data_IF_892441656651
#
_entry.id   IF_892441656651
#
_cell.length_a   1.000
_cell.length_b   1.000
_cell.length_c   1.000
_cell.angle_alpha   90.00
_cell.angle_beta   90.00
_cell.angle_gamma   90.00
#
_symmetry.space_group_name_H-M   'P 1'
#
loop_
_entity.id
_entity.type
_entity.pdbx_description
1 polymer ?
#
# COMPACT_ATOMS: atom_id res chain seq x y z
N UNK A 1 -25.16 32.22 0.27
CA UNK A 1 -23.99 31.97 -0.17
C UNK A 1 -23.82 30.87 -0.97
N UNK A 2 -23.81 30.83 -2.34
CA UNK A 2 -23.51 29.65 -3.52
C UNK A 2 -21.91 29.46 -3.40
N UNK A 3 -21.74 27.98 -3.32
CA UNK A 3 -20.70 27.28 -3.01
C UNK A 3 -20.42 27.14 -4.78
N UNK A 4 -19.30 27.72 -5.14
CA UNK A 4 -18.88 27.76 -6.34
C UNK A 4 -17.88 26.57 -6.57
N UNK A 5 -18.47 25.36 -6.82
CA UNK A 5 -17.83 24.10 -6.89
C UNK A 5 -16.85 23.82 -8.55
N UNK A 6 -15.75 24.55 -8.89
CA UNK A 6 -16.01 24.27 -10.21
C UNK A 6 -15.74 22.80 -10.69
N UNK A 7 -16.34 22.05 -11.77
CA UNK A 7 -16.36 21.17 -12.26
C UNK A 7 -14.52 20.98 -12.87
N UNK A 8 -13.88 20.07 -12.36
CA UNK A 8 -12.41 19.51 -12.58
C UNK A 8 -12.84 19.03 -14.27
N UNK A 9 -13.03 20.23 -15.29
CA UNK A 9 -12.78 19.82 -16.95
C UNK A 9 -11.04 19.69 -17.04
N UNK A 10 -10.89 18.14 -17.10
CA UNK A 10 -9.70 17.75 -18.10
C UNK A 10 -9.53 18.27 -19.26
N UNK A 11 -8.64 19.38 -19.38
CA UNK A 11 -8.70 20.42 -20.70
C UNK A 11 -7.96 19.10 -21.68
N UNK A 12 -7.95 19.52 -22.77
CA UNK A 12 -8.16 18.83 -23.96
C UNK A 12 -5.92 18.21 -24.66
N UNK A 13 -5.71 18.77 -23.67
CA UNK A 13 -4.09 19.06 -23.94
C UNK A 13 -2.80 17.58 -23.79
N UNK A 14 -3.58 17.08 -23.27
CA UNK A 14 -2.44 15.34 -23.30
C UNK A 14 -3.28 14.24 -23.72
N UNK A 15 -3.66 13.69 -24.37
CA UNK A 15 -4.20 12.32 -25.23
C UNK A 15 -3.13 12.07 -25.77
N UNK A 16 -2.11 12.98 -26.59
CA UNK A 16 -1.66 12.65 -27.62
C UNK A 16 0.22 12.32 -27.17
N UNK A 17 0.37 12.19 -26.06
CA UNK A 17 1.69 12.24 -25.37
C UNK A 17 1.92 11.05 -24.73
N UNK A 18 0.70 10.38 -24.29
CA UNK A 18 1.01 9.11 -23.68
C UNK A 18 0.66 8.11 -24.57
N UNK A 19 2.03 7.63 -25.55
CA UNK A 19 2.09 7.04 -26.39
C UNK A 19 2.37 5.40 -25.71
N UNK A 20 2.30 5.08 -24.28
CA UNK A 20 2.09 4.27 -23.67
C UNK A 20 0.23 3.88 -23.38
N UNK A 21 -0.26 2.88 -24.41
CA UNK A 21 -1.59 2.16 -23.84
C UNK A 21 -2.05 2.13 -22.49
N UNK A 22 -2.68 3.02 -21.86
CA UNK A 22 -2.67 2.02 -20.59
C UNK A 22 -2.36 0.88 -20.08
N UNK A 23 -2.74 -0.22 -20.55
CA UNK A 23 -1.77 -1.80 -20.28
C UNK A 23 -0.84 -1.83 -20.28
N UNK A 24 0.54 -0.99 -20.75
CA UNK A 24 2.04 -0.62 -21.31
C UNK A 24 2.12 -0.47 -20.09
N UNK A 25 1.63 0.60 -18.89
CA UNK A 25 1.59 1.16 -18.10
C UNK A 25 1.26 0.71 -16.63
N UNK A 26 0.22 -0.12 -16.82
CA UNK A 26 0.38 -1.56 -16.14
C UNK A 26 0.78 -2.16 -15.85
N UNK A 27 1.13 -3.06 -17.23
CA UNK A 27 2.37 -3.84 -17.19
C UNK A 27 3.64 -3.84 -16.31
N UNK A 28 4.16 -2.54 -16.64
CA UNK A 28 5.12 -1.85 -15.83
C UNK A 28 5.16 -2.00 -14.18
N UNK A 29 3.97 -1.50 -13.83
CA UNK A 29 3.31 -1.17 -12.61
C UNK A 29 3.69 -2.18 -11.74
N UNK A 30 2.58 -3.47 -12.84
CA UNK A 30 2.69 -4.98 -12.19
C UNK A 30 3.91 -5.63 -12.45
N UNK A 31 4.96 -5.25 -12.30
CA UNK A 31 6.59 -5.76 -12.78
C UNK A 31 6.99 -6.21 -11.57
N UNK A 32 7.34 -7.51 -10.79
CA UNK A 32 7.87 -7.71 -9.65
C UNK A 32 6.49 -7.79 -8.81
N UNK A 33 5.50 -7.77 -8.93
CA UNK A 33 4.20 -8.30 -7.68
C UNK A 33 4.46 -9.78 -7.80
N UNK A 34 4.48 -10.92 -7.62
CA UNK A 34 4.07 -11.77 -7.56
C UNK A 34 2.75 -12.30 -7.31
N UNK A 35 2.34 -13.41 -8.25
CA UNK A 35 0.70 -13.51 -8.36
C UNK A 35 0.76 -14.20 -7.01
N UNK A 36 0.02 -13.97 -6.16
CA UNK A 36 -0.08 -14.81 -5.15
C UNK A 36 -1.29 -15.54 -5.07
N UNK A 37 -1.36 -16.52 -5.68
CA UNK A 37 -2.85 -17.71 -5.80
C UNK A 37 -3.32 -17.73 -4.58
N UNK A 38 -4.19 -18.35 -3.86
CA UNK A 38 -5.24 -18.63 -3.14
C UNK A 38 -4.69 -18.11 -1.87
N UNK A 39 -4.43 -16.64 -1.55
CA UNK A 39 -5.02 -15.25 -0.78
C UNK A 39 -5.65 -15.34 -0.64
N UNK A 40 -5.28 -15.45 1.10
CA UNK A 40 -6.75 -15.43 2.19
C UNK A 40 -7.58 -13.79 2.21
N UNK A 41 -5.95 -12.97 2.33
CA UNK A 41 -6.39 -11.23 3.37
C UNK A 41 -7.39 -11.22 2.01
N UNK A 42 -8.05 -11.29 0.57
CA UNK A 42 -8.66 -10.23 0.29
C UNK A 42 -10.44 -10.69 0.81
N UNK A 43 -10.52 -11.59 1.66
CA UNK A 43 -11.70 -12.16 2.40
C UNK A 43 -12.00 -11.49 3.39
N UNK A 44 -11.08 -11.05 4.10
CA UNK A 44 -11.49 -10.04 5.49
C UNK A 44 -10.34 -8.91 5.22
N UNK A 45 -9.94 -8.15 4.08
CA UNK A 45 -9.44 -6.87 4.07
C UNK A 45 -8.93 -5.44 5.10
N UNK A 46 -10.13 -5.68 5.88
CA UNK A 46 -10.66 -4.60 7.50
C UNK A 46 -9.68 -5.25 7.91
N UNK A 47 -9.25 -6.15 8.13
CA UNK A 47 -8.08 -6.85 9.24
C UNK A 47 -6.74 -6.72 9.04
N UNK A 48 -6.61 -6.46 8.01
CA UNK A 48 -5.39 -6.09 7.27
C UNK A 48 -4.90 -3.90 6.98
N UNK A 49 -6.04 -3.83 7.57
CA UNK A 49 -5.76 -1.53 7.26
C UNK A 49 -5.64 -1.12 8.12
N UNK A 50 -4.51 -0.43 8.79
CA UNK A 50 -4.17 0.05 10.00
C UNK A 50 -5.25 1.30 10.14
N UNK A 51 -5.12 1.74 8.59
CA UNK A 51 -6.29 3.28 8.93
C UNK A 51 -7.57 3.16 9.32
N UNK A 52 -7.90 1.55 8.82
CA UNK A 52 -9.27 1.65 9.27
C UNK A 52 -9.69 0.92 11.19
N UNK A 53 -8.38 1.03 11.50
CA UNK A 53 -8.47 0.52 13.10
C UNK A 53 -8.08 -1.19 13.07
N UNK A 54 -7.08 -1.88 11.88
CA UNK A 54 -7.44 -3.74 11.74
C UNK A 54 -7.47 -4.27 12.82
N UNK A 55 -7.69 -5.34 12.76
CA UNK A 55 -7.42 -6.33 13.71
C UNK A 55 -6.32 -7.40 13.73
N UNK A 56 -5.24 -7.01 13.80
CA UNK A 56 -3.76 -7.56 13.94
C UNK A 56 -3.80 -9.12 14.21
N UNK A 57 -3.99 -9.44 15.49
CA UNK A 57 -4.31 -10.98 15.85
C UNK A 57 -5.52 -11.81 14.72
N UNK A 58 -6.30 -11.09 14.13
CA UNK A 58 -7.51 -11.33 12.91
C UNK A 58 -6.24 -11.90 11.54
N UNK A 59 -5.75 -10.74 11.33
CA UNK A 59 -4.99 -11.11 10.36
C UNK A 59 -3.76 -12.04 10.57
N UNK A 60 -2.76 -12.14 11.35
CA UNK A 60 -2.20 -13.06 11.72
C UNK A 60 -2.65 -14.40 11.81
N UNK A 61 -3.98 -14.28 12.27
CA UNK A 61 -4.38 -16.15 12.31
C UNK A 61 -4.82 -16.58 10.46
N UNK A 62 -5.09 -15.02 9.84
CA UNK A 62 -5.45 -15.07 8.34
C UNK A 62 -3.95 -16.12 7.57
N UNK A 63 -3.37 -14.85 7.87
CA UNK A 63 -1.89 -15.46 7.17
C UNK A 63 -1.25 -16.71 7.83
N UNK A 64 -1.76 -17.26 8.86
CA UNK A 64 -0.97 -18.71 9.53
C UNK A 64 -1.58 -19.91 8.67
N UNK A 65 -2.96 -19.41 8.11
CA UNK A 65 -3.44 -20.39 7.14
C UNK A 65 -3.39 -20.24 5.79
N UNK A 66 -2.97 -19.31 5.49
CA UNK A 66 -2.70 -18.40 3.93
C UNK A 66 -2.12 -19.35 3.10
N UNK A 67 -2.30 -20.20 2.14
CA UNK A 67 -1.44 -20.58 1.29
C UNK A 67 -0.14 -20.17 0.19
N UNK A 68 -0.50 -18.64 0.34
CA UNK A 68 0.28 -17.67 -0.44
C UNK A 68 0.88 -17.25 0.52
N UNK A 69 1.18 -17.35 2.27
CA UNK A 69 2.25 -16.92 2.90
C UNK A 69 3.61 -16.99 2.73
N UNK A 70 4.36 -18.17 1.84
CA UNK A 70 5.59 -18.32 1.78
C UNK A 70 6.12 -17.30 0.67
N UNK A 71 4.95 -17.34 -0.53
CA UNK A 71 5.66 -16.26 -1.97
C UNK A 71 4.80 -14.68 -1.57
N UNK A 72 4.50 -14.76 -0.29
CA UNK A 72 3.99 -13.28 -0.18
C UNK A 72 4.86 -12.84 0.88
N UNK A 73 5.87 -13.83 1.54
CA UNK A 73 7.07 -13.05 2.62
C UNK A 73 8.35 -13.29 1.40
N UNK A 74 8.59 -13.71 0.68
CA UNK A 74 9.82 -13.79 -0.15
C UNK A 74 9.15 -11.81 -1.17
N UNK A 75 8.63 -12.13 -1.60
CA UNK A 75 8.06 -10.17 -1.76
C UNK A 75 8.25 -9.28 -1.35
N UNK A 76 7.75 -9.74 -0.03
CA UNK A 76 7.37 -8.70 1.15
C UNK A 76 9.48 -8.29 1.74
N UNK A 77 9.95 -9.46 1.67
CA UNK A 77 11.69 -9.06 1.72
C UNK A 77 12.32 -8.57 0.87
N UNK A 78 11.26 -8.18 -0.21
CA UNK A 78 12.48 -7.48 -1.40
C UNK A 78 11.77 -5.95 -1.63
N UNK A 79 11.12 -5.56 -0.55
CA UNK A 79 10.43 -4.08 -0.23
C UNK A 79 11.59 -3.39 0.39
N UNK A 80 11.67 -1.91 0.81
CA UNK A 80 12.55 -1.28 1.14
C UNK A 80 11.55 -0.92 2.59
N UNK A 81 11.94 -0.88 3.64
CA UNK A 81 11.49 -0.61 4.33
C UNK A 81 10.20 0.91 4.69
N UNK A 82 9.51 0.48 4.89
CA UNK A 82 8.39 1.98 4.82
C UNK A 82 7.59 1.57 3.27
N UNK A 83 7.88 1.05 2.47
CA UNK A 83 6.77 0.67 1.42
C UNK A 83 5.55 -0.10 1.74
N UNK A 84 5.29 -0.93 3.13
CA UNK A 84 4.30 -1.42 3.48
C UNK A 84 3.60 -1.45 4.99
N UNK A 85 2.70 -1.26 4.83
CA UNK A 85 2.21 -1.13 6.52
C UNK A 85 0.69 -2.21 6.56
N UNK A 86 0.58 -2.65 7.86
CA UNK A 86 -0.13 -3.67 8.18
C UNK A 86 0.42 -4.82 8.23
N UNK A 87 -0.36 -6.15 8.29
CA UNK A 87 -0.20 -7.36 8.20
C UNK A 87 0.66 -8.18 6.99
N UNK A 88 1.61 -8.33 7.01
CA UNK A 88 2.10 -8.81 5.45
C UNK A 88 2.73 -10.09 5.93
N UNK A 89 2.78 -11.23 5.19
CA UNK A 89 3.27 -12.66 5.66
C UNK A 89 2.92 -13.14 7.25
N UNK A 90 2.13 -12.61 7.73
CA UNK A 90 2.15 -12.96 9.11
C UNK A 90 3.38 -12.06 9.82
N UNK A 91 3.95 -10.96 9.62
CA UNK A 91 4.47 -9.82 10.09
C UNK A 91 3.75 -8.83 10.24
N UNK A 92 4.20 -7.81 11.22
CA UNK A 92 3.25 -6.64 11.39
C UNK A 92 4.42 -5.36 11.15
N UNK A 93 4.29 -4.32 9.92
CA UNK A 93 4.95 -3.72 9.31
C UNK A 93 4.44 -2.44 9.83
N UNK A 94 4.69 -1.66 11.09
CA UNK A 94 4.40 -0.29 11.45
C UNK A 94 4.80 0.60 10.49
N UNK A 95 4.32 1.58 10.07
CA UNK A 95 4.60 3.12 9.15
C UNK A 95 5.90 3.69 9.83
N UNK A 96 6.55 4.01 9.31
CA UNK A 96 7.79 4.98 9.86
C UNK A 96 6.80 6.24 9.96
N UNK A 97 6.66 6.76 11.21
CA UNK A 97 6.21 7.81 11.47
C UNK A 97 7.17 8.96 11.12
N UNK A 98 6.72 9.28 9.91
CA UNK A 98 7.94 10.69 9.59
C UNK A 98 8.12 11.47 11.04
N UNK A 99 9.28 11.83 11.34
CA UNK A 99 9.47 12.39 12.47
C UNK A 99 8.85 13.84 12.41
N UNK A 100 8.12 14.39 13.77
CA UNK A 100 7.33 15.13 13.20
C UNK A 100 8.69 16.99 12.53
N UNK A 101 7.80 17.37 11.29
CA UNK A 101 9.01 18.21 10.87
C UNK A 101 9.30 19.32 11.75
N UNK A 102 8.71 19.29 12.91
CA UNK A 102 8.93 20.49 13.62
C UNK A 102 9.33 19.75 15.27
N UNK A 103 10.62 19.15 15.11
CA UNK A 103 11.19 18.35 16.67
C UNK A 103 12.10 20.15 16.50
N UNK A 104 12.32 20.79 17.33
CA UNK A 104 13.24 21.95 17.76
C UNK A 104 14.60 21.08 18.16
N UNK A 105 15.44 21.17 17.33
CA UNK A 105 17.10 20.56 17.62
C UNK A 105 16.96 20.95 19.26
N UNK A 106 16.87 19.93 19.88
CA UNK A 106 17.30 19.97 21.45
C UNK A 106 19.09 20.30 21.65
N UNK A 107 18.91 21.83 22.29
CA UNK A 107 19.90 22.42 22.32
C UNK A 107 20.50 21.87 23.31
N UNK A 108 21.65 20.92 23.51
CA UNK A 108 22.63 20.41 24.25
C UNK A 108 23.02 21.00 25.13
N UNK A 109 22.66 21.24 26.91
CA UNK A 109 23.17 21.98 27.44
C UNK A 109 24.24 21.17 27.74
#
# INVERSE_FOLDING_TARGET
MAQNRKPYRCTPIERERLGHQPINLLIELLRGTPKLEGALCPSDPEAFDLALGGNYERALEICDRCPARKPCAEWAAGLKPGHVTGVIAGTVYRSYSRPPINQPRRERA
#
